data_IF_225036259289
#
_entry.id   IF_225036259289
#
_cell.length_a   1.000
_cell.length_b   1.000
_cell.length_c   1.000
_cell.angle_alpha   90.00
_cell.angle_beta   90.00
_cell.angle_gamma   90.00
#
_symmetry.space_group_name_H-M   'P 1'
#
loop_
_entity.id
_entity.type
_entity.pdbx_description
1 polymer ?
#
# COMPACT_ATOMS: atom_id res chain seq x y z
N UNK A 1 2.67 -20.26 -0.61
CA UNK A 1 2.36 -18.42 -1.22
C UNK A 1 1.22 -18.20 -0.41
N UNK A 2 1.51 -16.50 -0.19
CA UNK A 2 0.45 -15.91 0.35
C UNK A 2 -0.67 -15.46 -0.23
N UNK A 3 -1.89 -16.04 -0.27
CA UNK A 3 -2.81 -15.98 -0.73
C UNK A 3 -3.04 -14.38 -0.33
N UNK A 4 -3.85 -13.22 -1.17
CA UNK A 4 -4.28 -12.07 -0.88
C UNK A 4 -5.17 -11.98 -0.31
N UNK A 5 -5.83 -11.46 0.98
CA UNK A 5 -7.04 -10.91 1.36
C UNK A 5 -7.78 -9.59 1.48
N UNK A 6 -8.62 -10.06 1.00
CA UNK A 6 -10.18 -8.44 0.53
C UNK A 6 -10.83 -8.66 1.90
N UNK A 7 -10.50 -7.02 1.97
CA UNK A 7 -12.02 -6.87 3.43
C UNK A 7 -12.86 -5.37 2.58
N UNK A 8 -13.64 -5.22 3.59
CA UNK A 8 -14.23 -4.25 3.06
C UNK A 8 -13.71 -2.88 4.01
N UNK A 9 -13.53 -3.24 4.98
CA UNK A 9 -12.71 -1.85 6.29
C UNK A 9 -11.28 -2.20 5.98
N UNK A 10 -10.62 -0.41 5.88
CA UNK A 10 -9.15 -0.40 6.04
C UNK A 10 -8.96 -0.75 7.61
N UNK A 11 -9.62 -0.50 8.34
CA UNK A 11 -9.00 -1.01 9.59
C UNK A 11 -8.34 -3.11 9.96
N UNK A 12 -9.74 -3.50 9.12
CA UNK A 12 -9.45 -5.33 9.02
C UNK A 12 -8.23 -5.36 7.82
N UNK A 13 -7.82 -4.66 7.15
CA UNK A 13 -6.50 -4.58 5.81
C UNK A 13 -5.80 -4.28 6.99
N UNK A 14 -5.60 -3.26 8.16
CA UNK A 14 -4.42 -3.31 8.70
C UNK A 14 -3.87 -4.27 9.72
N UNK A 15 -4.96 -4.71 10.38
CA UNK A 15 -5.23 -5.65 11.56
C UNK A 15 -4.34 -7.27 11.09
N UNK A 16 -5.19 -7.43 9.27
CA UNK A 16 -4.23 -8.44 9.09
C UNK A 16 -3.13 -8.66 8.28
N UNK A 17 -2.16 -6.99 7.30
CA UNK A 17 -1.20 -6.92 7.25
C UNK A 17 -0.04 -6.58 8.53
N UNK A 18 -0.66 -6.44 9.41
CA UNK A 18 0.52 -6.20 10.94
C UNK A 18 0.39 -7.73 11.25
N UNK A 19 -0.74 -8.52 11.27
CA UNK A 19 -0.43 -9.87 11.47
C UNK A 19 0.80 -10.74 10.71
N UNK A 20 0.20 -10.44 9.27
CA UNK A 20 0.97 -10.63 8.53
C UNK A 20 2.49 -10.50 8.83
N UNK A 21 2.91 -9.50 8.78
CA UNK A 21 4.30 -8.51 9.12
C UNK A 21 5.21 -9.55 10.29
N UNK A 22 4.17 -9.89 11.22
CA UNK A 22 4.18 -10.12 12.89
C UNK A 22 4.91 -11.55 12.49
N UNK A 23 4.10 -11.84 11.79
CA UNK A 23 4.61 -13.64 11.69
C UNK A 23 5.66 -13.79 10.91
N UNK A 24 5.94 -12.87 10.09
CA UNK A 24 7.30 -13.04 9.20
C UNK A 24 8.58 -13.73 9.41
N UNK A 25 8.64 -14.32 8.94
CA UNK A 25 9.74 -15.58 9.78
C UNK A 25 11.28 -14.75 9.16
N UNK A 26 11.30 -13.70 8.00
CA UNK A 26 12.05 -13.33 7.54
C UNK A 26 12.55 -11.81 7.98
N UNK A 27 13.64 -11.12 7.09
CA UNK A 27 14.02 -10.13 7.66
C UNK A 27 13.01 -8.88 7.78
N UNK A 28 12.58 -8.64 8.97
CA UNK A 28 11.33 -7.30 9.11
C UNK A 28 11.97 -6.04 9.02
N UNK A 29 11.06 -4.52 8.96
CA UNK A 29 11.85 -3.35 9.51
C UNK A 29 10.27 -2.53 9.48
N UNK A 30 10.61 -1.75 10.39
CA UNK A 30 9.20 -0.80 10.70
C UNK A 30 10.15 0.51 10.37
N UNK A 31 9.85 1.01 9.22
CA UNK A 31 10.58 2.07 8.44
C UNK A 31 9.65 3.88 9.08
N UNK A 32 10.44 4.53 10.16
CA UNK A 32 10.11 5.89 10.19
C UNK A 32 10.02 6.74 8.91
N UNK A 33 9.13 7.43 8.43
CA UNK A 33 9.28 8.68 7.56
C UNK A 33 10.02 9.86 8.45
N UNK A 34 10.58 10.60 7.63
CA UNK A 34 11.43 11.49 7.79
C UNK A 34 10.17 12.81 7.93
N UNK A 35 10.13 13.50 8.96
CA UNK A 35 9.08 14.75 8.36
C UNK A 35 9.78 15.69 9.17
N UNK A 36 9.54 17.12 8.02
CA UNK A 36 9.98 18.33 8.32
C UNK A 36 8.98 19.54 8.05
N UNK A 37 9.40 20.84 9.01
CA UNK A 37 8.74 21.69 9.24
C UNK A 37 8.69 23.00 8.18
N UNK A 38 8.03 23.46 7.03
CA UNK A 38 8.44 24.27 6.34
C UNK A 38 7.81 25.79 7.20
N UNK A 39 8.40 26.81 7.26
CA UNK A 39 8.38 28.12 7.92
C UNK A 39 8.26 28.08 9.49
N UNK A 40 8.94 27.06 10.09
CA UNK A 40 9.34 27.23 11.66
C UNK A 40 9.97 27.54 11.88
N UNK A 41 9.54 28.90 12.80
CA UNK A 41 10.50 30.42 13.19
C UNK A 41 11.29 29.57 14.62
N UNK A 42 10.82 28.57 15.27
CA UNK A 42 11.05 28.11 16.66
C UNK A 42 10.98 26.86 16.75
N UNK A 43 11.86 26.33 17.88
CA UNK A 43 11.62 24.53 18.04
C UNK A 43 10.28 23.91 18.75
N UNK A 44 9.54 24.94 19.39
CA UNK A 44 8.68 24.77 19.86
C UNK A 44 7.64 24.87 19.04
N UNK A 45 7.11 25.94 17.79
CA UNK A 45 6.40 25.70 17.00
C UNK A 45 6.52 24.68 16.00
N UNK A 46 7.60 24.31 15.99
CA UNK A 46 7.90 22.81 15.00
C UNK A 46 7.23 21.96 14.93
N UNK A 47 7.95 21.20 16.59
CA UNK A 47 7.35 20.35 17.70
C UNK A 47 5.81 20.25 17.35
N UNK A 48 5.06 21.41 18.06
CA UNK A 48 3.59 21.67 17.97
C UNK A 48 3.40 21.26 16.64
N UNK A 49 3.53 21.70 15.44
CA UNK A 49 2.99 21.30 14.06
C UNK A 49 3.31 19.78 13.75
N UNK A 50 4.89 18.96 14.23
CA UNK A 50 4.80 17.99 13.93
C UNK A 50 3.73 16.96 14.85
N UNK A 51 3.45 17.03 15.98
CA UNK A 51 2.52 16.39 17.01
C UNK A 51 1.27 16.66 16.37
N UNK A 52 0.83 17.89 14.95
CA UNK A 52 -0.31 17.33 14.39
C UNK A 52 -0.44 16.65 13.21
N UNK A 53 0.39 16.12 13.00
CA UNK A 53 0.72 15.23 11.72
C UNK A 53 -0.34 13.90 12.00
N UNK A 54 -1.89 13.53 11.17
CA UNK A 54 -2.18 12.55 10.76
C UNK A 54 -1.13 10.87 11.15
N UNK A 55 -1.94 10.22 11.74
CA UNK A 55 -0.92 9.14 11.17
C UNK A 55 -2.24 8.11 10.09
N UNK A 56 -3.04 8.72 9.89
CA UNK A 56 -4.33 7.78 8.62
C UNK A 56 -3.46 8.12 7.19
N UNK A 57 -2.99 7.62 6.56
CA UNK A 57 -2.23 8.22 5.38
C UNK A 57 -2.86 8.70 4.56
N UNK A 58 -4.49 8.24 4.64
CA UNK A 58 -5.01 9.51 3.37
C UNK A 58 -5.04 10.64 3.84
N UNK A 59 -4.68 11.10 4.82
CA UNK A 59 -4.60 12.93 5.19
C UNK A 59 -2.82 12.92 4.93
N UNK A 60 -2.17 12.33 4.56
CA UNK A 60 -0.58 12.58 4.54
C UNK A 60 -0.31 11.70 2.77
N UNK A 61 -1.00 12.20 1.74
CA UNK A 61 -1.19 12.42 0.82
C UNK A 61 -0.79 10.41 0.34
N UNK A 62 -1.45 9.48 1.08
CA UNK A 62 -1.11 7.97 0.76
C UNK A 62 0.34 7.42 1.49
N UNK A 63 0.88 8.22 1.87
CA UNK A 63 2.90 7.98 2.59
C UNK A 63 2.35 7.69 4.03
N UNK A 64 2.82 6.60 4.27
CA UNK A 64 2.98 5.86 5.91
C UNK A 64 4.04 6.74 7.06
N UNK A 65 3.34 6.79 8.13
CA UNK A 65 4.39 7.41 9.15
C UNK A 65 5.34 6.21 9.48
N UNK A 66 4.75 5.09 9.35
CA UNK A 66 5.80 3.95 9.98
C UNK A 66 5.32 2.87 8.93
N UNK A 67 6.14 2.60 8.10
CA UNK A 67 5.97 1.46 7.03
C UNK A 67 6.71 0.12 7.49
N UNK A 68 5.69 -0.94 7.75
CA UNK A 68 6.16 -1.90 8.17
C UNK A 68 6.06 -3.26 6.65
N UNK A 69 7.69 -3.16 6.41
CA UNK A 69 8.09 -4.12 5.58
C UNK A 69 9.17 -5.67 6.20
N UNK A 70 8.38 -7.03 5.55
CA UNK A 70 9.20 -7.82 5.39
C UNK A 70 9.63 -8.78 4.04
N UNK A 71 10.85 -9.13 3.96
CA UNK A 71 11.63 -9.76 3.09
C UNK A 71 10.14 -10.82 2.42
N UNK A 72 10.23 -11.10 1.64
CA UNK A 72 9.33 -12.03 0.73
C UNK A 72 8.03 -11.59 0.85
N UNK A 73 7.43 -10.51 1.50
CA UNK A 73 5.86 -10.25 1.65
C UNK A 73 5.81 -9.22 0.45
N UNK A 74 4.15 -9.60 0.21
CA UNK A 74 3.58 -8.34 -0.41
C UNK A 74 3.59 -7.04 -0.41
N UNK A 75 3.87 -6.47 -1.57
CA UNK A 75 3.63 -4.80 -1.37
C UNK A 75 2.83 -4.21 -2.38
N UNK A 76 2.45 -3.30 -2.48
CA UNK A 76 2.36 -2.67 -4.03
C UNK A 76 2.68 -0.91 -3.73
N UNK A 77 2.49 -0.62 -4.99
CA UNK A 77 2.99 1.28 -4.84
C UNK A 77 1.91 2.03 -4.35
N UNK A 78 2.29 3.13 -3.47
CA UNK A 78 1.57 3.68 -2.52
C UNK A 78 0.40 4.53 -3.78
N UNK A 79 1.56 5.26 -4.28
CA UNK A 79 1.05 6.48 -5.43
C UNK A 79 1.80 6.32 -6.75
N UNK A 80 1.45 6.95 -7.47
CA UNK A 80 2.17 6.91 -9.09
C UNK A 80 3.20 7.91 -8.32
N UNK A 81 4.44 7.04 -8.55
CA UNK A 81 5.94 7.68 -8.88
C UNK A 81 6.30 7.47 -9.87
N UNK A 82 6.02 6.88 -11.18
CA UNK A 82 6.04 7.03 -12.35
C UNK A 82 5.34 5.93 -13.46
N UNK A 83 4.74 6.99 -13.98
CA UNK A 83 3.39 6.51 -14.58
C UNK A 83 3.50 5.77 -15.74
N UNK A 84 4.59 6.42 -16.76
CA UNK A 84 4.84 5.92 -17.99
C UNK A 84 5.64 5.07 -17.97
N UNK A 85 6.22 4.26 -16.62
CA UNK A 85 7.27 3.20 -16.42
C UNK A 85 6.31 2.24 -15.35
N UNK A 86 4.84 2.44 -15.63
CA UNK A 86 3.86 1.45 -14.97
C UNK A 86 3.73 1.46 -13.31
N UNK A 87 5.00 2.61 -12.81
CA UNK A 87 4.81 2.37 -11.52
C UNK A 87 4.01 3.41 -10.72
N UNK A 88 2.40 2.67 -11.02
CA UNK A 88 1.09 3.76 -10.55
C UNK A 88 0.92 2.84 -9.06
N UNK A 89 0.10 3.88 -8.52
CA UNK A 89 -0.72 3.66 -7.35
C UNK A 89 -1.34 2.06 -7.96
N UNK A 90 -1.37 1.26 -7.12
CA UNK A 90 -1.41 -0.18 -6.72
C UNK A 90 -0.66 -1.59 -7.66
N UNK A 91 0.53 -0.90 -7.77
CA UNK A 91 1.26 -1.49 -8.84
C UNK A 91 2.09 -2.68 -7.86
N UNK A 92 1.58 -3.94 -7.88
CA UNK A 92 1.75 -4.80 -7.03
C UNK A 92 3.02 -6.14 -7.27
N UNK A 93 3.80 -6.19 -5.73
CA UNK A 93 4.83 -6.73 -6.34
C UNK A 93 5.52 -7.35 -4.67
N UNK A 94 6.86 -8.16 -5.03
CA UNK A 94 7.11 -7.97 -3.70
C UNK A 94 8.45 -7.92 -3.25
N UNK A 95 8.59 -7.72 -1.85
CA UNK A 95 9.90 -7.38 -1.43
C UNK A 95 10.89 -8.08 -1.46
N UNK A 96 11.66 -7.95 -2.34
CA UNK A 96 13.26 -8.56 -2.19
C UNK A 96 14.45 -8.98 -1.36
N UNK A 97 14.59 -7.61 -1.26
CA UNK A 97 15.66 -6.72 -0.47
C UNK A 97 15.74 -5.87 0.13
N UNK A 98 15.83 -5.64 1.24
CA UNK A 98 15.85 -3.93 1.96
C UNK A 98 16.86 -3.85 2.76
N UNK A 99 17.63 -2.64 1.88
CA UNK A 99 19.33 -2.04 1.93
C UNK A 99 18.97 -0.20 2.58
N UNK A 100 19.06 -0.42 4.36
CA UNK A 100 19.23 0.63 4.78
C UNK A 100 20.26 1.38 5.05
N UNK A 101 20.02 2.95 5.55
CA UNK A 101 21.60 2.82 5.61
C UNK A 101 21.95 3.28 7.02
N UNK A 102 20.48 2.92 7.82
CA UNK A 102 20.67 2.46 9.30
C UNK A 102 19.76 1.56 9.52
N UNK A 103 20.15 0.44 10.53
CA UNK A 103 19.85 -0.55 10.65
C UNK A 103 18.62 -1.01 12.15
N UNK A 104 19.43 -0.11 12.91
CA UNK A 104 19.13 0.00 14.50
C UNK A 104 18.04 0.98 14.48
N UNK A 105 18.16 1.92 14.14
CA UNK A 105 16.71 3.10 14.02
C UNK A 105 16.62 2.79 12.63
N UNK A 106 15.76 2.08 11.48
CA UNK A 106 15.16 1.94 10.64
C UNK A 106 14.57 3.62 10.27
N UNK A 107 15.31 4.53 9.12
CA UNK A 107 14.91 5.88 8.66
C UNK A 107 14.68 5.13 7.05
N UNK A 108 14.19 6.12 6.37
CA UNK A 108 13.53 6.26 5.05
C UNK A 108 14.87 6.46 4.08
N UNK A 109 16.00 5.80 4.26
CA UNK A 109 17.22 6.35 3.81
C UNK A 109 17.91 4.81 3.19
N UNK A 110 17.86 4.53 2.00
CA UNK A 110 18.55 3.63 1.56
C UNK A 110 17.31 2.89 0.14
N UNK A 111 17.25 1.74 -0.29
CA UNK A 111 16.51 1.46 -1.50
C UNK A 111 15.89 -0.12 -0.86
N UNK A 112 14.92 0.05 -1.60
CA UNK A 112 13.94 -1.56 -1.14
C UNK A 112 13.58 -1.93 -2.57
N UNK A 113 14.17 -3.42 -2.37
CA UNK A 113 14.27 -4.01 -4.03
C UNK A 113 13.26 -4.69 -3.79
N UNK A 114 12.02 -4.92 -4.90
CA UNK A 114 10.79 -5.34 -4.91
C UNK A 114 10.97 -6.08 -6.74
N UNK A 115 10.44 -7.48 -6.63
CA UNK A 115 9.69 -7.72 -7.82
C UNK A 115 8.59 -7.60 -8.53
N UNK A 116 8.50 -6.78 -9.33
CA UNK A 116 6.85 -6.68 -9.91
C UNK A 116 6.37 -7.44 -10.28
N UNK A 117 4.72 -7.79 -10.36
CA UNK A 117 4.19 -8.62 -10.46
C UNK A 117 3.66 -8.99 -12.18
N UNK A 118 4.15 -7.72 -12.86
CA UNK A 118 4.38 -7.34 -14.25
C UNK A 118 5.88 -6.95 -14.26
N UNK A 119 6.10 -7.58 -15.49
CA UNK A 119 7.91 -7.77 -15.92
C UNK A 119 7.96 -6.27 -16.39
N UNK A 120 6.37 -6.15 -17.07
CA UNK A 120 7.00 -4.21 -17.57
C UNK A 120 7.02 -3.13 -17.05
N UNK A 121 6.15 -3.76 -16.06
CA UNK A 121 6.70 -2.55 -14.79
C UNK A 121 7.77 -2.28 -13.37
N UNK A 122 8.14 -0.92 -14.09
CA UNK A 122 9.46 -0.73 -13.49
C UNK A 122 10.69 -0.68 -14.68
N UNK A 123 10.80 -0.84 -15.62
CA UNK A 123 11.48 -1.59 -16.64
C UNK A 123 12.71 -0.41 -16.76
N UNK A 124 12.07 0.47 -17.41
CA UNK A 124 12.71 2.17 -17.31
C UNK A 124 13.70 2.31 -16.27
N UNK A 125 13.01 2.12 -14.83
CA UNK A 125 13.38 2.31 -13.94
C UNK A 125 14.87 1.48 -13.76
N UNK A 126 14.31 0.11 -14.00
CA UNK A 126 15.71 -0.76 -13.51
C UNK A 126 16.78 -0.17 -14.77
N UNK A 127 16.96 0.23 -15.96
CA UNK A 127 17.70 0.30 -16.81
C UNK A 127 18.61 1.59 -16.64
N UNK A 128 17.82 2.36 -15.83
CA UNK A 128 18.00 3.85 -15.34
C UNK A 128 19.16 3.64 -14.30
N UNK A 129 18.84 2.71 -13.50
CA UNK A 129 19.45 2.71 -12.44
C UNK A 129 20.41 0.92 -12.55
N UNK A 130 21.03 1.05 -13.28
CA UNK A 130 21.94 -0.44 -13.88
C UNK A 130 22.46 -0.34 -12.87
N UNK A 131 23.85 0.95 -12.65
CA UNK A 131 25.13 1.23 -12.29
C UNK A 131 24.92 0.03 -10.46
N UNK A 132 23.06 0.30 -10.03
CA UNK A 132 22.76 -0.29 -8.59
C UNK A 132 23.25 -2.19 -8.81
N UNK A 133 22.82 -2.42 -9.63
CA UNK A 133 22.69 -4.36 -9.65
C UNK A 133 24.22 -4.56 -9.65
N UNK A 134 24.87 -4.72 -8.49
CA UNK A 134 25.95 -5.63 -8.16
C UNK A 134 25.42 -7.09 -7.98
N UNK A 135 26.93 -7.77 -7.75
CA UNK A 135 26.19 -9.35 -7.25
C UNK A 135 25.26 -9.67 -6.13
N UNK A 136 24.65 -10.56 -6.22
CA UNK A 136 23.37 -10.31 -5.16
C UNK A 136 21.99 -9.86 -5.14
N UNK A 137 22.44 -8.26 -6.90
CA UNK A 137 20.80 -8.29 -6.94
C UNK A 137 20.52 -9.02 -8.53
N UNK A 138 19.22 -9.24 -8.33
CA UNK A 138 18.39 -9.79 -9.73
C UNK A 138 18.11 -8.46 -10.42
N UNK A 139 18.45 -8.69 -12.11
CA UNK A 139 17.72 -8.00 -12.81
C UNK A 139 16.21 -7.70 -13.14
N UNK A 140 15.46 -8.41 -12.08
CA UNK A 140 13.76 -8.33 -12.61
C UNK A 140 13.89 -7.52 -11.97
N UNK A 141 14.74 -7.09 -10.24
CA UNK A 141 14.35 -6.71 -9.13
C UNK A 141 14.41 -4.84 -9.51
N UNK A 142 13.24 -4.42 -9.00
CA UNK A 142 13.53 -2.73 -9.58
C UNK A 142 13.51 -2.18 -8.00
N UNK A 143 14.79 -0.83 -8.09
CA UNK A 143 15.22 -0.33 -6.90
C UNK A 143 14.16 0.41 -6.52
N UNK A 144 13.71 0.86 -5.46
CA UNK A 144 12.43 1.60 -4.94
C UNK A 144 13.21 2.51 -4.02
N UNK A 145 13.19 4.10 -4.28
CA UNK A 145 14.22 5.07 -3.82
C UNK A 145 12.60 5.74 -2.84
N UNK A 146 13.14 6.00 -1.84
CA UNK A 146 12.07 7.46 -0.59
C UNK A 146 11.89 8.05 -1.73
N UNK A 147 10.60 8.74 -1.79
CA UNK A 147 9.84 9.98 -2.12
C UNK A 147 9.48 11.07 -1.03
N UNK A 148 9.09 12.55 -1.84
CA UNK A 148 9.18 13.51 -0.59
C UNK A 148 7.55 14.32 -0.83
N UNK A 149 6.71 14.37 -0.33
CA UNK A 149 5.33 14.52 -0.31
C UNK A 149 5.26 15.60 0.47
N UNK A 150 4.45 16.92 0.32
CA UNK A 150 4.03 17.83 1.21
C UNK A 150 2.67 18.03 1.06
N UNK A 151 2.05 18.13 2.45
CA UNK A 151 0.57 18.46 2.85
C UNK A 151 0.66 19.36 3.69
N UNK A 152 -0.57 20.19 4.56
CA UNK A 152 -1.19 21.06 5.39
C UNK A 152 -1.71 19.92 6.36
N UNK A 153 -1.27 20.48 7.97
CA UNK A 153 -1.67 19.70 8.76
C UNK A 153 -2.24 21.67 9.93
N UNK A 154 -2.64 20.48 10.68
CA UNK A 154 -3.74 21.03 11.78
C UNK A 154 -4.88 21.73 11.49
N UNK A 155 -6.01 22.03 12.67
CA UNK A 155 -6.70 22.34 12.26
C UNK A 155 -7.72 23.46 11.37
N UNK A 156 -6.66 24.11 10.81
CA UNK A 156 -7.23 24.91 9.84
C UNK A 156 -6.06 25.08 8.01
N UNK A 157 -5.63 23.61 8.87
CA UNK A 157 -4.31 23.41 7.03
C UNK A 157 -3.38 24.71 6.59
N UNK A 158 -2.95 25.06 7.64
CA UNK A 158 -1.95 26.35 7.42
C UNK A 158 -0.68 26.17 7.94
N UNK A 159 -0.70 25.12 8.55
CA UNK A 159 1.01 24.44 8.58
C UNK A 159 1.46 23.30 7.73
N UNK A 160 2.57 23.77 7.00
CA UNK A 160 3.15 22.97 6.12
C UNK A 160 4.42 21.62 6.01
N UNK A 161 4.18 20.75 6.36
CA UNK A 161 4.49 19.64 6.37
C UNK A 161 4.87 18.82 5.22
N UNK A 162 6.83 18.57 5.09
CA UNK A 162 7.46 17.67 3.84
C UNK A 162 7.48 16.32 4.71
N UNK A 163 7.15 15.21 3.84
CA UNK A 163 7.23 13.89 4.51
C UNK A 163 8.16 13.11 3.82
N UNK A 164 9.34 12.56 3.79
CA UNK A 164 9.68 11.30 3.08
C UNK A 164 9.54 10.14 3.80
N UNK A 165 9.69 9.09 2.86
CA UNK A 165 8.78 7.57 2.75
C UNK A 165 9.45 7.31 1.51
N UNK A 166 9.17 5.45 1.43
CA UNK A 166 9.50 4.88 0.40
C UNK A 166 8.34 4.66 -0.30
N UNK A 167 7.57 4.87 -1.56
CA UNK A 167 6.42 4.95 -1.47
C UNK A 167 5.62 2.94 -2.16
N UNK A 168 5.58 2.79 -0.86
CA UNK A 168 4.99 1.36 -0.64
C UNK A 168 4.12 1.09 0.35
N UNK A 169 3.30 0.26 -0.05
CA UNK A 169 2.09 0.04 1.34
C UNK A 169 2.41 -1.59 1.50
N UNK A 170 2.06 -2.19 2.42
CA UNK A 170 2.02 -3.84 2.58
C UNK A 170 0.67 -3.70 1.80
N UNK A 171 0.41 -5.20 1.19
CA UNK A 171 -0.58 -5.79 0.16
C UNK A 171 -0.70 -7.08 0.56
N UNK A 172 -0.78 -8.20 1.90
CA UNK A 172 -1.05 -9.19 1.89
C UNK A 172 -2.21 -9.22 1.97
N UNK A 173 -2.88 -8.25 2.72
CA UNK A 173 -4.78 -7.31 2.37
C UNK A 173 -5.02 -6.42 1.93
N UNK A 174 -6.04 -6.06 0.75
CA UNK A 174 -6.45 -4.73 0.57
C UNK A 174 -7.79 -4.63 0.62
N UNK A 175 -8.11 -3.68 0.64
CA UNK A 175 -9.66 -3.03 0.57
C UNK A 175 -10.29 -3.80 -0.69
N UNK A 176 -11.91 -4.17 -0.74
CA UNK A 176 -12.49 -5.12 -1.93
C UNK A 176 -12.40 -3.49 -2.73
N UNK A 177 -12.71 -2.58 -2.57
CA UNK A 177 -12.53 -1.00 -3.39
C UNK A 177 -11.34 -0.72 -3.94
N UNK A 178 -10.04 -1.03 -3.36
CA UNK A 178 -8.71 -0.90 -3.71
C UNK A 178 -8.40 -2.34 -4.73
N UNK A 179 -9.22 -3.04 -4.60
CA UNK A 179 -9.16 -4.25 -6.05
C UNK A 179 -10.08 -3.87 -7.09
N UNK A 180 -9.99 -3.37 -7.40
CA UNK A 180 -11.35 -3.09 -8.30
C UNK A 180 -10.86 -2.72 -9.24
N UNK A 181 -10.72 -3.85 -10.36
CA UNK A 181 -9.97 -3.79 -11.58
C UNK A 181 -8.60 -4.73 -11.55
N UNK A 182 -8.63 -5.02 -10.58
CA UNK A 182 -7.41 -6.72 -9.81
C UNK A 182 -7.79 -7.81 -10.39
N UNK A 183 -6.90 -8.75 -11.27
CA UNK A 183 -7.03 -10.01 -11.71
C UNK A 183 -5.98 -11.16 -11.11
N UNK A 184 -6.84 -11.89 -9.69
CA UNK A 184 -6.22 -12.32 -9.03
C UNK A 184 -5.95 -14.07 -9.43
N UNK A 185 -5.40 -15.56 -9.53
CA UNK A 185 -5.28 -16.50 -9.65
C UNK A 185 -6.24 -16.89 -8.30
N UNK A 186 -5.81 -16.75 -6.85
CA UNK A 186 -6.16 -17.13 -5.81
C UNK A 186 -6.81 -15.60 -4.77
N UNK A 187 -8.01 -15.52 -3.74
CA UNK A 187 -7.87 -14.78 -3.00
C UNK A 187 -8.72 -15.16 -1.82
N UNK A 188 -8.55 -14.33 -1.06
CA UNK A 188 -9.29 -14.68 0.33
C UNK A 188 -10.63 -13.38 0.55
N UNK A 189 -11.72 -13.54 0.10
CA UNK A 189 -12.53 -12.61 0.32
C UNK A 189 -13.67 -12.32 1.87
N UNK A 190 -13.55 -11.32 2.50
CA UNK A 190 -14.02 -11.44 3.87
C UNK A 190 -15.58 -10.24 3.57
N UNK A 191 -16.50 -10.22 3.67
CA UNK A 191 -17.32 -9.83 3.45
C UNK A 191 -18.49 -9.35 4.68
N UNK A 192 -18.09 -9.52 6.15
CA UNK A 192 -18.53 -9.72 6.97
C UNK A 192 -18.73 -7.55 7.23
N UNK A 193 -19.83 -7.29 7.36
CA UNK A 193 -20.17 -6.33 7.19
C UNK A 193 -22.44 -5.65 8.04
N UNK A 194 -22.42 -4.66 8.83
CA UNK A 194 -23.51 -4.39 9.19
C UNK A 194 -24.20 -3.69 8.50
N UNK A 195 -23.97 -3.27 7.00
CA UNK A 195 -24.56 -2.47 6.61
C UNK A 195 -24.45 -2.70 4.67
N UNK A 196 -25.44 -2.80 4.04
CA UNK A 196 -25.20 -3.12 2.48
C UNK A 196 -24.80 -2.40 1.97
N UNK A 197 -23.65 -2.14 1.31
CA UNK A 197 -23.00 -1.55 0.55
C UNK A 197 -23.62 -2.19 -0.66
N UNK A 198 -23.93 -1.35 -1.88
CA UNK A 198 -24.25 -1.65 -3.23
C UNK A 198 -22.96 -2.09 -3.98
N UNK A 199 -22.79 -3.31 -4.86
CA UNK A 199 -21.88 -3.47 -5.84
C UNK A 199 -20.36 -4.22 -4.48
N UNK A 200 -20.32 -4.02 -3.51
CA UNK A 200 -19.04 -4.44 -2.60
C UNK A 200 -19.11 -6.39 -3.05
N UNK A 201 -20.11 -7.12 -3.01
CA UNK A 201 -19.95 -8.65 -3.49
C UNK A 201 -19.92 -8.64 -4.55
N UNK A 202 -20.19 -7.77 -5.39
CA UNK A 202 -19.87 -8.07 -7.15
C UNK A 202 -18.29 -8.17 -7.31
N UNK A 203 -17.89 -6.41 -7.15
CA UNK A 203 -16.53 -5.99 -7.02
C UNK A 203 -15.77 -7.74 -6.62
N UNK A 204 -15.79 -7.86 -5.07
CA UNK A 204 -14.79 -8.91 -4.21
C UNK A 204 -14.89 -10.34 -5.50
N UNK A 205 -15.94 -10.78 -5.92
CA UNK A 205 -16.06 -11.62 -5.89
C UNK A 205 -15.87 -12.00 -7.59
N UNK A 206 -15.60 -10.98 -8.46
CA UNK A 206 -14.97 -10.91 -9.75
C UNK A 206 -13.42 -10.53 -9.51
N UNK A 207 -13.31 -10.51 -8.83
CA UNK A 207 -11.50 -10.47 -8.67
C UNK A 207 -10.41 -11.38 -8.51
N UNK A 208 -11.38 -13.15 -9.08
CA UNK A 208 -10.63 -14.03 -9.56
C UNK A 208 -10.86 -14.66 -10.74
N UNK A 209 -10.25 -15.60 -11.44
CA UNK A 209 -10.46 -15.88 -12.70
C UNK A 209 -11.00 -17.06 -12.78
N UNK A 210 -10.97 -17.50 -11.63
CA UNK A 210 -12.11 -19.26 -11.66
C UNK A 210 -11.83 -19.51 -9.65
N UNK A 211 -13.56 -20.39 -10.29
CA UNK A 211 -14.00 -20.12 -8.90
C UNK A 211 -13.46 -20.79 -7.50
N UNK A 212 -12.56 -22.14 -8.17
CA UNK A 212 -11.62 -23.27 -7.34
C UNK A 212 -10.41 -21.91 -6.71
N UNK A 213 -10.18 -20.75 -7.17
CA UNK A 213 -9.39 -19.50 -6.72
C UNK A 213 -10.11 -19.09 -5.54
N UNK A 214 -11.32 -18.67 -5.40
CA UNK A 214 -12.23 -18.33 -4.41
C UNK A 214 -12.11 -18.67 -3.38
N UNK A 215 -12.17 -17.98 -1.93
CA UNK A 215 -12.22 -18.58 -0.88
C UNK A 215 -13.19 -17.41 0.12
N UNK A 216 -14.64 -17.27 0.76
CA UNK A 216 -15.06 -17.01 1.11
C UNK A 216 -15.04 -17.01 2.93
N UNK A 217 -15.06 -15.93 3.66
CA UNK A 217 -15.26 -15.39 5.03
C UNK A 217 -16.50 -14.94 5.26
N UNK A 218 -17.59 -14.84 6.36
CA UNK A 218 -17.98 -14.18 6.99
C UNK A 218 -19.02 -13.88 5.49
N UNK A 219 -20.16 -14.30 5.05
CA UNK A 219 -20.38 -14.06 3.64
C UNK A 219 -21.81 -13.59 4.36
N UNK A 220 -22.19 -12.08 4.31
CA UNK A 220 -23.72 -11.73 4.79
C UNK A 220 -24.52 -11.51 3.53
N UNK A 221 -24.96 -12.75 2.57
CA UNK A 221 -26.20 -12.62 1.91
C UNK A 221 -27.11 -11.44 2.20
N UNK A 222 -27.73 -11.38 2.82
CA UNK A 222 -28.97 -10.06 3.38
C UNK A 222 -28.33 -9.37 3.42
N UNK A 223 -27.18 -8.37 2.95
CA UNK A 223 -26.28 -7.58 2.56
C UNK A 223 -26.31 -7.25 0.94
N UNK A 224 -26.34 -8.43 0.35
CA UNK A 224 -25.93 -8.23 -1.37
C UNK A 224 -27.10 -7.20 -1.94
N UNK A 225 -26.70 -5.71 -2.05
CA UNK A 225 -27.50 -4.94 -2.90
C UNK A 225 -27.08 -4.43 -4.42
N UNK A 226 -27.81 -4.62 -5.70
CA UNK A 226 -27.83 -3.34 -5.98
C UNK A 226 -28.19 -2.07 -6.24
N UNK A 227 -27.54 -1.29 -6.91
CA UNK A 227 -28.08 0.30 -6.44
C UNK A 227 -29.38 0.51 -7.20
N UNK A 228 -30.43 1.10 -7.07
CA UNK A 228 -31.87 1.06 -7.17
C UNK A 228 -31.24 2.19 -8.94
N UNK A 229 -30.51 2.72 -8.41
CA UNK A 229 -30.70 3.92 -10.05
C UNK A 229 -29.84 3.20 -11.23
N UNK A 230 -29.06 2.05 -10.70
CA UNK A 230 -28.27 1.25 -11.79
C UNK A 230 -28.99 0.57 -12.37
N UNK A 231 -29.95 -0.30 -11.18
CA UNK A 231 -31.03 -1.30 -11.40
C UNK A 231 -32.12 -0.70 -12.51
N UNK A 232 -32.21 0.57 -12.45
CA UNK A 232 -33.07 1.55 -12.91
C UNK A 232 -32.83 1.70 -14.79
N UNK A 233 -31.66 1.69 -14.59
CA UNK A 233 -30.75 2.49 -15.88
C UNK A 233 -30.42 1.49 -16.80
N UNK A 234 -30.44 -0.14 -16.28
CA UNK A 234 -30.09 -0.79 -16.98
C UNK A 234 -31.08 -1.96 -16.75
N UNK A 235 -32.41 -1.36 -16.93
CA UNK A 235 -33.77 -2.71 -16.34
C UNK A 235 -33.56 -3.91 -15.95
N UNK A 236 -32.63 -3.75 -14.76
CA UNK A 236 -32.39 -5.03 -13.95
C UNK A 236 -33.15 -4.52 -12.74
#
# INVERSE_FOLDING_TARGET
MDVPHLFIQNKKVNEFNERVHNAATGEKFSIKAIDSVIGANSAQLRDKILSQIPDDPRKTKQIASNLQLSVGKRTEIALNVCTDDGMTNGAGNVVKKIQLNQIDKPLCTGIIWVQFDHSDVGEKTRHENRRLYVQGIESTWTPIKPITTQFAVGRNQTAQVVRKQFPLRPAAAKTIHRSQGDTEQKIVVNFNTRRSIPHIHYVGLSRVTAIEGLFITDLCEDKIAVNPHVALKWNI
#
